data_IF_897040227505
#
_entry.id   IF_897040227505
#
_cell.length_a   1.000
_cell.length_b   1.000
_cell.length_c   1.000
_cell.angle_alpha   90.00
_cell.angle_beta   90.00
_cell.angle_gamma   90.00
#
_symmetry.space_group_name_H-M   'P 1'
#
loop_
_entity.id
_entity.type
_entity.pdbx_description
1 polymer ?
#
# COMPACT_ATOMS: atom_id res chain seq x y z
N UNK A 1 -5.58 -6.66 1.79
CA UNK A 1 -5.41 -6.32 0.53
C UNK A 1 -6.83 -5.59 -0.11
N UNK A 2 -7.93 -6.92 -0.42
CA UNK A 2 -9.57 -6.16 -0.69
C UNK A 2 -10.22 -5.31 0.18
N UNK A 3 -10.43 -5.59 1.42
CA UNK A 3 -11.30 -4.96 2.34
C UNK A 3 -10.14 -3.25 2.27
N UNK A 4 -9.24 -3.29 2.09
CA UNK A 4 -8.28 -1.88 1.78
C UNK A 4 -8.65 -1.33 0.97
N UNK A 5 -8.20 -1.98 -0.11
CA UNK A 5 -8.95 -1.38 -1.51
C UNK A 5 -10.54 -0.12 -1.55
N UNK A 6 -11.44 -1.51 -0.37
CA UNK A 6 -12.62 -0.96 -0.19
C UNK A 6 -12.45 0.76 1.16
N UNK A 7 -11.35 0.46 1.94
CA UNK A 7 -11.80 1.96 3.08
C UNK A 7 -10.65 2.86 2.02
N UNK A 8 -9.78 2.45 1.47
CA UNK A 8 -9.20 3.78 0.87
C UNK A 8 -9.81 4.62 -0.55
N UNK A 9 -10.37 3.90 -1.01
CA UNK A 9 -10.82 4.37 -2.39
C UNK A 9 -12.96 4.35 -2.56
N UNK A 10 -13.19 4.05 -1.53
CA UNK A 10 -14.37 4.00 -1.65
C UNK A 10 -15.56 5.33 -2.10
N UNK A 11 -14.75 6.69 -1.51
CA UNK A 11 -15.08 7.90 -1.14
C UNK A 11 -15.12 8.32 -3.16
N UNK A 12 -14.25 7.57 -3.77
CA UNK A 12 -13.80 7.95 -5.27
C UNK A 12 -15.02 7.61 -6.33
N UNK A 13 -15.98 6.76 -5.40
CA UNK A 13 -16.77 6.04 -6.34
C UNK A 13 -17.71 6.67 -7.57
N UNK A 14 -17.95 8.20 -7.02
CA UNK A 14 -18.61 8.73 -8.48
C UNK A 14 -17.62 9.49 -9.32
N UNK A 15 -16.43 9.33 -8.90
CA UNK A 15 -15.28 9.70 -10.09
C UNK A 15 -14.91 8.39 -10.82
N UNK A 16 -14.95 7.32 -10.27
CA UNK A 16 -14.56 5.87 -10.99
C UNK A 16 -15.74 5.83 -11.85
N UNK A 17 -16.78 5.60 -11.60
CA UNK A 17 -18.20 5.69 -12.21
C UNK A 17 -17.87 6.78 -13.83
N UNK A 18 -17.87 8.24 -13.10
CA UNK A 18 -17.48 8.87 -14.47
C UNK A 18 -16.00 8.75 -15.33
N UNK A 19 -15.35 7.85 -14.95
CA UNK A 19 -13.90 7.43 -15.97
C UNK A 19 -14.00 6.71 -15.90
N UNK A 20 -14.12 5.22 -15.72
CA UNK A 20 -14.10 3.85 -16.39
C UNK A 20 -15.75 3.32 -16.20
N UNK A 21 -16.62 4.17 -15.80
CA UNK A 21 -17.85 2.90 -15.60
C UNK A 21 -17.78 1.86 -14.69
N UNK A 22 -17.06 1.97 -13.30
CA UNK A 22 -17.11 1.19 -12.84
C UNK A 22 -17.09 1.67 -10.94
N UNK A 23 -18.12 1.14 -9.97
CA UNK A 23 -17.35 1.54 -8.72
C UNK A 23 -16.28 0.25 -8.25
N UNK A 24 -16.09 1.06 -7.15
CA UNK A 24 -15.02 -0.26 -6.30
C UNK A 24 -15.53 -1.20 -5.92
N UNK A 25 -17.04 -1.17 -5.46
CA UNK A 25 -17.85 -2.89 -5.65
C UNK A 25 -17.72 -3.44 -6.46
N UNK A 26 -17.90 -2.65 -8.08
CA UNK A 26 -17.81 -3.69 -8.96
C UNK A 26 -16.61 -4.32 -9.37
N UNK A 27 -15.23 -3.50 -9.37
CA UNK A 27 -14.38 -3.90 -9.29
C UNK A 27 -13.84 -4.84 -8.47
N UNK A 28 -14.47 -4.90 -6.82
CA UNK A 28 -14.30 -5.83 -6.05
C UNK A 28 -14.81 -7.19 -6.67
N UNK A 29 -16.08 -7.31 -6.58
CA UNK A 29 -16.57 -8.57 -7.20
C UNK A 29 -16.11 -9.14 -8.27
N UNK A 30 -15.70 -8.47 -9.03
CA UNK A 30 -14.86 -8.90 -10.24
C UNK A 30 -13.04 -9.68 -10.01
N UNK A 31 -12.73 -8.99 -9.16
CA UNK A 31 -11.46 -9.26 -8.17
C UNK A 31 -11.67 -11.02 -7.78
N UNK A 32 -12.98 -10.56 -6.77
CA UNK A 32 -13.35 -12.08 -6.42
C UNK A 32 -14.23 -13.14 -7.45
N UNK A 33 -14.54 -12.85 -8.40
CA UNK A 33 -14.80 -13.86 -9.95
C UNK A 33 -13.32 -14.27 -9.76
N UNK A 34 -12.59 -13.99 -10.59
CA UNK A 34 -11.17 -13.86 -11.14
C UNK A 34 -10.28 -14.80 -9.93
N UNK A 35 -10.52 -14.67 -8.57
CA UNK A 35 -9.98 -14.95 -7.48
C UNK A 35 -10.09 -16.50 -7.63
N UNK A 36 -11.55 -16.84 -7.82
CA UNK A 36 -12.32 -17.98 -7.48
C UNK A 36 -11.91 -19.11 -8.24
N UNK A 37 -11.54 -18.38 -9.70
CA UNK A 37 -11.18 -19.07 -11.04
C UNK A 37 -10.24 -19.77 -10.97
N UNK A 38 -8.88 -18.68 -10.43
CA UNK A 38 -7.31 -19.46 -9.97
C UNK A 38 -7.46 -20.13 -8.85
N UNK A 39 -8.28 -20.02 -7.71
CA UNK A 39 -8.24 -21.36 -6.55
C UNK A 39 -8.27 -22.75 -7.29
N UNK A 40 -8.74 -23.10 -8.33
CA UNK A 40 -8.14 -24.37 -9.00
C UNK A 40 -6.73 -24.26 -9.54
N UNK A 41 -5.27 -24.68 -9.16
CA UNK A 41 -4.13 -24.84 -9.25
C UNK A 41 -3.96 -25.59 -10.73
N UNK A 42 -4.94 -25.65 -11.56
CA UNK A 42 -4.58 -26.33 -12.85
C UNK A 42 -5.01 -25.23 -13.75
N UNK A 43 -5.67 -24.27 -13.07
CA UNK A 43 -5.92 -23.22 -14.43
C UNK A 43 -5.10 -22.36 -14.48
N UNK A 44 -4.18 -21.82 -15.15
CA UNK A 44 -3.46 -20.53 -15.21
C UNK A 44 -4.00 -19.45 -16.17
N UNK A 45 -5.26 -19.79 -16.61
CA UNK A 45 -5.71 -18.69 -17.83
C UNK A 45 -7.61 -18.92 -17.21
N UNK A 46 -8.09 -17.48 -17.69
CA UNK A 46 -9.28 -17.23 -17.38
C UNK A 46 -9.95 -16.66 -18.97
N UNK A 47 -11.48 -17.35 -19.00
CA UNK A 47 -12.04 -16.77 -20.23
C UNK A 47 -12.92 -15.75 -19.03
N UNK A 48 -13.76 -14.82 -20.44
CA UNK A 48 -14.13 -13.46 -19.82
C UNK A 48 -15.71 -14.38 -19.12
N UNK A 49 -15.84 -15.55 -19.85
CA UNK A 49 -17.22 -15.83 -19.77
C UNK A 49 -17.47 -16.47 -18.18
N UNK A 50 -15.79 -16.83 -17.52
CA UNK A 50 -15.27 -17.32 -16.22
C UNK A 50 -15.53 -16.48 -15.24
N UNK A 51 -15.76 -14.96 -15.55
CA UNK A 51 -16.34 -14.05 -14.90
C UNK A 51 -17.75 -13.74 -14.90
N UNK A 52 -18.28 -14.19 -15.36
CA UNK A 52 -19.74 -13.78 -15.53
C UNK A 52 -20.57 -14.88 -15.38
N UNK A 53 -21.43 -14.53 -13.96
CA UNK A 53 -22.37 -15.15 -13.46
C UNK A 53 -23.77 -14.37 -13.19
N UNK A 54 -24.33 -15.00 -13.94
CA UNK A 54 -26.59 -15.16 -13.26
C UNK A 54 -26.45 -14.69 -12.18
N UNK A 55 -25.52 -15.46 -11.19
CA UNK A 55 -26.06 -15.14 -9.73
C UNK A 55 -25.49 -13.64 -8.74
N UNK A 56 -25.10 -12.93 -9.49
CA UNK A 56 -24.73 -11.48 -9.14
C UNK A 56 -24.95 -10.49 -9.80
N UNK A 57 -26.34 -10.04 -9.18
CA UNK A 57 -27.56 -9.22 -9.86
C UNK A 57 -27.09 -8.37 -10.54
N UNK A 58 -26.16 -7.22 -9.47
CA UNK A 58 -25.28 -5.95 -10.10
C UNK A 58 -24.07 -6.17 -11.20
N UNK A 59 -23.47 -7.57 -11.79
CA UNK A 59 -22.58 -7.67 -12.09
C UNK A 59 -22.63 -7.60 -13.56
N UNK A 60 -22.51 -6.76 -14.69
CA UNK A 60 -23.07 -6.69 -16.60
C UNK A 60 -21.84 -7.35 -17.00
N UNK A 61 -22.29 -7.76 -18.23
CA UNK A 61 -20.99 -8.15 -19.31
C UNK A 61 -20.58 -6.57 -19.52
N UNK A 62 -20.96 -5.38 -19.31
CA UNK A 62 -20.84 -3.98 -20.14
C UNK A 62 -19.62 -3.98 -18.80
N UNK A 63 -20.06 -4.00 -17.81
CA UNK A 63 -19.15 -3.68 -16.31
C UNK A 63 -17.69 -4.50 -16.40
N UNK A 64 -17.76 -6.08 -16.82
CA UNK A 64 -16.63 -6.78 -16.81
C UNK A 64 -15.86 -6.51 -17.71
N UNK A 65 -16.54 -5.46 -19.18
CA UNK A 65 -15.99 -5.74 -19.91
C UNK A 65 -14.86 -4.01 -20.37
N UNK A 66 -15.75 -3.25 -19.16
CA UNK A 66 -14.55 -1.96 -18.81
C UNK A 66 -14.13 -2.23 -17.85
N UNK A 67 -13.67 -2.87 -16.79
CA UNK A 67 -12.53 -3.52 -16.50
C UNK A 67 -11.44 -4.28 -17.18
N UNK A 68 -11.71 -5.11 -17.77
CA UNK A 68 -10.62 -5.63 -19.00
C UNK A 68 -10.46 -4.33 -19.55
N UNK A 69 -10.98 -4.00 -19.77
CA UNK A 69 -10.19 -2.73 -21.10
C UNK A 69 -9.59 -1.97 -19.99
N UNK A 70 -9.74 -1.39 -18.88
CA UNK A 70 -8.93 -0.80 -18.37
C UNK A 70 -7.52 -1.52 -17.67
N UNK A 71 -7.89 -2.91 -17.48
CA UNK A 71 -6.67 -3.36 -16.47
C UNK A 71 -6.04 -4.61 -17.19
N UNK A 72 -6.52 -4.53 -18.52
CA UNK A 72 -5.94 -5.28 -19.29
C UNK A 72 -4.72 -4.99 -20.95
N UNK A 73 -3.94 -5.83 -21.58
CA UNK A 73 -3.53 -5.44 -22.76
C UNK A 73 -3.67 -6.47 -23.55
N UNK A 74 -3.79 -6.60 -24.72
CA UNK A 74 -4.07 -7.60 -25.39
C UNK A 74 -1.81 -8.23 -25.47
N UNK A 75 -1.44 -9.25 -25.39
CA UNK A 75 -0.33 -9.88 -25.51
C UNK A 75 0.58 -9.25 -26.68
N UNK A 76 0.63 -9.47 -28.23
CA UNK A 76 0.91 -8.17 -29.21
C UNK A 76 1.29 -6.96 -28.63
N UNK A 77 0.12 -6.11 -28.71
CA UNK A 77 0.63 -4.80 -27.62
C UNK A 77 1.34 -4.54 -27.16
N UNK A 78 0.94 -5.96 -25.66
CA UNK A 78 1.96 -5.62 -25.05
C UNK A 78 3.54 -5.71 -25.16
N UNK A 79 3.90 -6.78 -25.89
CA UNK A 79 5.13 -6.71 -26.24
C UNK A 79 5.41 -5.73 -27.21
N UNK A 80 4.61 -5.32 -28.39
CA UNK A 80 5.08 -4.34 -29.08
C UNK A 80 5.77 -2.92 -28.13
N UNK A 81 5.04 -2.90 -26.72
CA UNK A 81 5.49 -1.57 -26.24
C UNK A 81 6.34 -1.43 -25.59
N UNK A 82 6.39 -2.92 -24.87
CA UNK A 82 7.59 -3.06 -24.55
C UNK A 82 8.57 -3.08 -24.58
N UNK A 83 9.12 -3.36 -26.70
CA UNK A 83 10.04 -2.95 -27.30
C UNK A 83 10.41 -1.83 -27.69
N UNK A 84 8.99 -0.81 -27.78
CA UNK A 84 9.01 0.79 -28.22
C UNK A 84 9.73 1.57 -27.02
N UNK A 85 9.70 0.86 -25.84
CA UNK A 85 9.79 1.67 -24.34
C UNK A 85 11.13 1.09 -23.71
N UNK A 86 12.05 0.45 -24.68
CA UNK A 86 13.09 -0.29 -24.56
C UNK A 86 13.37 -1.09 -22.84
N UNK A 87 12.13 -1.42 -22.95
CA UNK A 87 12.08 -2.33 -21.35
C UNK A 87 12.99 -3.64 -21.01
N UNK A 88 13.47 -4.12 -22.48
CA UNK A 88 14.24 -4.81 -22.56
C UNK A 88 15.42 -5.24 -21.80
N UNK A 89 15.89 -3.84 -21.71
CA UNK A 89 17.15 -3.24 -21.60
C UNK A 89 17.65 -3.36 -20.55
N UNK A 90 16.58 -2.93 -19.53
CA UNK A 90 16.70 -2.56 -18.32
C UNK A 90 16.34 -3.56 -17.21
N UNK A 91 17.00 -4.15 -16.36
CA UNK A 91 16.50 -5.84 -15.41
C UNK A 91 15.54 -5.38 -14.80
N UNK A 92 15.05 -4.05 -14.50
CA UNK A 92 13.65 -3.86 -13.57
C UNK A 92 12.46 -3.23 -14.68
N UNK A 93 12.61 -3.06 -15.79
CA UNK A 93 11.92 -2.70 -17.06
C UNK A 93 10.47 -4.12 -17.31
N UNK A 94 11.20 -4.97 -17.29
CA UNK A 94 10.51 -6.19 -17.03
C UNK A 94 8.72 -6.06 -16.63
N UNK A 95 9.16 -5.70 -15.24
CA UNK A 95 7.62 -5.67 -14.40
C UNK A 95 6.65 -4.41 -14.93
N UNK A 96 7.13 -3.50 -15.69
CA UNK A 96 6.69 -2.32 -15.51
C UNK A 96 5.44 -2.25 -16.38
N UNK A 97 5.07 -3.09 -17.35
CA UNK A 97 4.06 -2.84 -17.74
C UNK A 97 3.19 -4.12 -17.23
N UNK A 98 3.47 -5.14 -16.05
CA UNK A 98 2.37 -5.84 -15.89
C UNK A 98 1.99 -4.77 -14.36
N UNK A 99 2.44 -4.12 -14.10
CA UNK A 99 2.23 -2.70 -13.39
C UNK A 99 1.07 -1.92 -13.92
N UNK A 100 1.09 -1.87 -14.81
CA UNK A 100 -0.10 -0.89 -15.52
C UNK A 100 -1.01 -2.11 -15.97
N UNK A 101 -0.63 -3.14 -16.56
CA UNK A 101 -1.54 -4.13 -17.31
C UNK A 101 -1.27 -5.62 -16.63
N UNK A 102 -2.23 -5.64 -15.17
CA UNK A 102 -2.16 -6.76 -14.38
C UNK A 102 -2.12 -7.91 -15.07
N UNK A 103 -3.48 -7.65 -16.36
CA UNK A 103 -3.99 -9.52 -16.98
C UNK A 103 -3.81 -8.63 -18.17
N UNK A 104 -3.30 -9.71 -19.17
CA UNK A 104 -2.56 -10.14 -20.35
C UNK A 104 -3.98 -11.08 -20.94
N UNK A 105 -4.21 -10.52 -22.42
CA UNK A 105 -5.40 -11.12 -22.93
C UNK A 105 -4.05 -11.84 -24.02
N UNK A 106 -4.65 -12.75 -24.25
CA UNK A 106 -3.80 -14.14 -25.08
C UNK A 106 -4.37 -14.13 -26.19
N UNK A 107 -5.56 -14.09 -26.37
CA UNK A 107 -6.34 -14.54 -27.08
C UNK A 107 -8.18 -13.88 -26.91
N UNK A 108 -9.01 -14.05 -27.91
CA UNK A 108 -9.77 -13.52 -27.73
C UNK A 108 -11.25 -13.70 -26.56
N UNK A 109 -10.82 -13.38 -25.81
CA UNK A 109 -11.85 -13.26 -24.41
C UNK A 109 -10.89 -14.47 -23.43
N UNK A 110 -9.49 -14.47 -23.80
CA UNK A 110 -8.92 -15.41 -23.13
C UNK A 110 -7.78 -15.01 -22.10
N UNK A 111 -7.73 -15.12 -20.88
CA UNK A 111 -6.91 -13.68 -20.29
C UNK A 111 -5.63 -14.75 -19.47
N UNK A 112 -4.71 -14.32 -18.81
CA UNK A 112 -3.93 -14.73 -17.91
C UNK A 112 -3.32 -13.42 -17.25
N UNK A 113 -3.14 -13.92 -15.50
CA UNK A 113 -2.51 -13.40 -14.82
C UNK A 113 -0.91 -13.73 -14.34
N UNK A 114 -0.35 -12.79 -15.17
CA UNK A 114 1.20 -13.34 -15.25
C UNK A 114 2.06 -13.60 -13.41
N UNK A 115 1.23 -12.42 -12.71
CA UNK A 115 1.94 -12.54 -11.47
C UNK A 115 0.47 -12.79 -10.28
N UNK A 116 -0.04 -13.52 -10.20
CA UNK A 116 -1.67 -13.59 -9.33
C UNK A 116 -1.49 -12.94 -8.28
N UNK A 117 -0.64 -13.07 -7.79
CA UNK A 117 -0.49 -13.01 -6.03
C UNK A 117 0.02 -11.64 -5.70
N UNK A 118 0.27 -10.98 -6.82
CA UNK A 118 0.53 -9.20 -7.50
C UNK A 118 -0.70 -8.86 -7.63
N UNK A 119 -2.15 -9.25 -8.22
CA UNK A 119 -3.43 -8.41 -8.79
C UNK A 119 -3.72 -7.46 -7.98
N UNK A 120 -4.51 -7.56 -6.97
CA UNK A 120 -5.16 -6.85 -6.57
C UNK A 120 -4.29 -5.42 -5.31
N UNK A 121 -2.96 -6.04 -5.59
CA UNK A 121 -2.19 -4.88 -5.15
C UNK A 121 -1.97 -3.90 -6.56
N UNK A 122 -1.58 -4.95 -7.17
CA UNK A 122 -1.57 -3.59 -8.55
C UNK A 122 -3.01 -3.13 -9.25
N UNK A 123 -3.92 -3.31 -8.99
CA UNK A 123 -5.56 -2.88 -9.49
C UNK A 123 -5.42 -1.92 -8.18
N UNK A 124 -4.91 -1.81 -7.02
CA UNK A 124 -5.31 -0.84 -6.20
C UNK A 124 -4.14 0.19 -6.18
N UNK A 125 -3.11 -0.32 -7.22
CA UNK A 125 -1.91 1.02 -7.19
C UNK A 125 -2.28 1.92 -8.19
N UNK A 126 -3.07 0.60 -9.02
CA UNK A 126 -3.30 1.52 -10.81
C UNK A 126 -4.82 2.64 -10.49
N UNK A 127 -5.52 2.29 -9.63
CA UNK A 127 -6.53 3.42 -9.26
C UNK A 127 -6.39 4.25 -8.61
N UNK A 128 -5.30 4.34 -7.61
CA UNK A 128 -4.70 5.46 -7.05
C UNK A 128 -4.31 6.43 -8.36
N UNK A 129 -3.29 6.56 -9.14
CA UNK A 129 -2.87 6.64 -10.70
C UNK A 129 -3.82 7.19 -11.57
N UNK A 130 -4.70 6.49 -11.68
CA UNK A 130 -5.49 6.46 -12.40
C UNK A 130 -6.66 8.19 -12.16
N UNK A 131 -7.07 8.02 -10.85
CA UNK A 131 -7.58 9.33 -9.69
C UNK A 131 -6.63 10.25 -9.96
N UNK A 132 -5.19 10.50 -9.59
CA UNK A 132 -4.50 11.20 -9.78
C UNK A 132 -4.20 11.78 -11.25
N UNK A 133 -4.28 11.28 -11.94
CA UNK A 133 -4.29 11.50 -13.79
C UNK A 133 -5.36 12.44 -14.21
N UNK A 134 -7.01 11.30 -13.44
CA UNK A 134 -8.15 12.34 -14.08
C UNK A 134 -8.22 13.36 -13.11
N UNK A 135 -7.88 13.80 -11.77
CA UNK A 135 -7.39 14.80 -11.70
C UNK A 135 -6.86 16.03 -11.86
N UNK A 136 -5.93 15.59 -12.30
CA UNK A 136 -4.58 16.10 -12.86
C UNK A 136 -4.96 16.70 -14.59
N UNK A 137 -5.63 16.02 -14.95
CA UNK A 137 -6.81 16.56 -16.78
C UNK A 137 -7.27 17.42 -16.33
N UNK A 138 -7.91 17.77 -15.40
CA UNK A 138 -8.93 19.18 -14.94
C UNK A 138 -8.24 20.15 -14.62
N UNK A 139 -7.51 20.19 -14.02
CA UNK A 139 -6.32 21.18 -13.68
C UNK A 139 -4.87 21.05 -12.52
N UNK A 140 -4.47 21.60 -12.38
CA UNK A 140 -3.23 21.50 -11.15
C UNK A 140 -3.84 21.65 -9.94
N UNK A 141 -4.63 22.28 -9.28
CA UNK A 141 -5.66 22.23 -8.19
C UNK A 141 -6.09 21.06 -7.90
N UNK A 142 -7.37 20.89 -8.49
CA UNK A 142 -7.99 19.58 -8.42
C UNK A 142 -7.09 18.24 -7.78
N UNK A 143 -5.88 18.16 -8.78
CA UNK A 143 -5.03 17.27 -8.84
C UNK A 143 -4.51 17.57 -7.37
N UNK A 144 -4.06 18.69 -7.03
CA UNK A 144 -3.73 18.78 -5.30
C UNK A 144 -4.81 18.58 -4.40
N UNK A 145 -5.84 19.05 -4.82
CA UNK A 145 -6.84 18.69 -3.72
C UNK A 145 -6.79 17.43 -3.65
N UNK A 146 -6.97 16.43 -4.81
CA UNK A 146 -7.17 14.95 -4.59
C UNK A 146 -5.72 14.95 -3.98
N UNK A 147 -4.42 14.74 -4.08
CA UNK A 147 -3.62 14.12 -3.59
C UNK A 147 -3.62 14.96 -1.31
N UNK A 148 -4.41 15.47 -1.28
CA UNK A 148 -4.01 16.35 -0.21
C UNK A 148 -5.46 15.93 0.55
N UNK A 149 -6.77 15.44 0.22
CA UNK A 149 -7.88 13.96 0.30
C UNK A 149 -7.37 13.14 0.71
N UNK A 150 -6.55 12.57 -0.26
CA UNK A 150 -6.45 11.01 -0.09
C UNK A 150 -5.30 11.08 0.50
N UNK A 151 -4.14 11.96 0.84
CA UNK A 151 -3.44 12.12 2.39
C UNK A 151 -4.07 12.05 3.52
N UNK A 152 -5.27 12.66 3.56
CA UNK A 152 -6.48 12.66 5.04
C UNK A 152 -6.77 11.00 5.17
N UNK A 153 -7.42 10.60 3.96
CA UNK A 153 -7.88 8.93 3.66
C UNK A 153 -7.06 8.10 4.34
N UNK A 154 -5.69 8.34 3.98
CA UNK A 154 -4.69 7.42 3.80
C UNK A 154 -4.15 7.51 5.49
N UNK A 155 -3.89 8.52 6.49
CA UNK A 155 -3.31 8.60 7.15
C UNK A 155 -4.99 8.34 8.54
N UNK A 156 -5.82 8.48 8.43
CA UNK A 156 -7.31 8.26 9.20
C UNK A 156 -7.17 6.50 8.66
N UNK A 157 -6.77 5.74 7.71
CA UNK A 157 -6.71 4.43 7.52
C UNK A 157 -5.37 3.84 8.83
N UNK A 158 -4.43 4.44 8.30
CA UNK A 158 -3.35 4.00 8.84
C UNK A 158 -3.82 3.91 10.49
N UNK A 159 -4.25 5.15 11.34
CA UNK A 159 -4.64 5.38 12.59
C UNK A 159 -5.62 4.57 12.98
N UNK A 160 -6.78 4.35 12.35
CA UNK A 160 -8.19 2.93 12.44
C UNK A 160 -7.05 1.79 12.60
N UNK A 161 -6.43 1.35 12.17
CA UNK A 161 -5.61 -0.17 12.06
C UNK A 161 -4.92 0.44 13.71
N UNK A 162 -4.50 0.67 13.89
CA UNK A 162 -3.52 1.16 14.72
C UNK A 162 -4.91 0.79 16.26
N UNK A 163 -6.02 1.38 16.45
CA UNK A 163 -6.80 1.43 17.13
C UNK A 163 -7.54 0.11 17.27
N UNK A 164 -7.53 -0.87 16.62
CA UNK A 164 -8.07 -2.02 17.09
C UNK A 164 -6.99 -2.96 18.33
N UNK A 165 -5.49 -2.81 18.02
CA UNK A 165 -5.24 -3.57 18.85
C UNK A 165 -4.75 -2.43 20.01
N UNK A 166 -4.77 -1.59 19.89
CA UNK A 166 -4.18 -0.23 21.08
C UNK A 166 -5.64 0.07 21.64
N UNK A 167 -6.96 0.28 21.20
CA UNK A 167 -7.77 1.55 21.64
C UNK A 167 -7.53 2.51 21.18
N UNK A 168 -8.72 3.61 21.01
CA UNK A 168 -8.91 4.47 20.49
C UNK A 168 -8.65 5.65 21.48
N UNK A 169 -8.44 5.04 22.64
CA UNK A 169 -7.56 6.34 23.95
C UNK A 169 -6.56 6.35 23.93
N UNK A 170 -5.94 5.04 23.58
CA UNK A 170 -3.78 5.00 23.61
C UNK A 170 -3.42 5.63 22.51
N UNK A 171 -4.12 5.46 21.24
CA UNK A 171 -3.43 6.50 19.38
C UNK A 171 -3.87 7.75 20.35
N UNK A 172 -2.78 8.91 20.28
CA UNK A 172 -2.87 9.79 21.14
C UNK A 172 -2.38 11.01 19.54
N UNK A 173 -3.72 11.62 19.07
CA UNK A 173 -2.79 12.94 17.90
C UNK A 173 -1.97 13.81 18.61
N UNK A 174 -0.48 13.80 17.77
CA UNK A 174 0.59 14.25 18.15
C UNK A 174 0.53 15.90 18.14
N UNK A 175 -0.53 16.43 17.79
CA UNK A 175 -0.97 18.16 17.91
C UNK A 175 -0.67 18.26 19.42
N UNK A 176 -1.62 17.11 19.90
CA UNK A 176 -1.98 17.36 21.39
C UNK A 176 -0.57 16.88 22.43
N UNK A 177 0.75 16.39 21.62
CA UNK A 177 2.24 16.34 22.33
C UNK A 177 3.27 17.19 22.32
N UNK A 178 3.05 17.53 20.93
CA UNK A 178 4.31 18.72 20.55
C UNK A 178 3.47 19.91 20.53
N UNK A 179 3.58 20.96 21.35
CA UNK A 179 2.82 22.12 21.94
C UNK A 179 2.74 23.38 20.95
N UNK A 180 4.61 23.07 20.50
CA UNK A 180 4.75 24.39 19.53
C UNK A 180 3.97 23.68 17.79
N UNK A 181 3.06 24.65 17.28
CA UNK A 181 2.40 24.32 16.44
C UNK A 181 3.45 24.64 15.32
N UNK A 182 4.84 25.39 15.52
CA UNK A 182 5.46 25.81 14.14
C UNK A 182 6.58 24.69 13.75
N UNK A 183 6.61 23.66 14.81
CA UNK A 183 7.23 22.21 14.67
C UNK A 183 6.58 21.09 14.30
N UNK A 184 7.89 20.82 13.00
CA UNK A 184 6.89 19.25 12.56
C UNK A 184 6.97 18.30 13.98
N UNK A 185 5.59 17.42 13.02
CA UNK A 185 5.52 16.40 13.85
C UNK A 185 4.83 15.53 13.34
N UNK A 186 4.83 14.05 13.75
CA UNK A 186 4.27 12.86 13.40
C UNK A 186 2.61 12.35 12.95
N UNK A 187 2.14 11.87 12.77
CA UNK A 187 0.93 11.73 13.04
C UNK A 187 -0.03 11.52 14.63
N UNK A 188 0.67 10.12 14.88
CA UNK A 188 0.39 10.06 16.08
C UNK A 188 1.16 9.05 16.95
N UNK A 189 1.27 9.32 17.97
CA UNK A 189 1.83 8.63 19.24
C UNK A 189 0.92 7.45 19.92
N UNK A 190 1.43 6.19 20.20
CA UNK A 190 0.53 5.15 21.34
C UNK A 190 1.29 4.98 21.99
N UNK A 191 0.99 5.04 23.78
CA UNK A 191 1.69 4.93 24.59
C UNK A 191 1.25 3.54 25.30
N UNK A 192 1.80 2.73 25.64
CA UNK A 192 1.86 1.48 26.03
C UNK A 192 2.58 0.78 27.03
N UNK A 193 2.44 0.68 28.24
CA UNK A 193 3.00 0.76 29.66
C UNK A 193 4.20 1.95 29.85
N UNK A 194 5.31 1.29 29.54
CA UNK A 194 6.71 2.40 29.74
C UNK A 194 7.49 2.49 27.95
N UNK A 195 6.55 2.15 27.06
CA UNK A 195 7.41 2.12 26.12
C UNK A 195 6.10 3.31 24.70
N UNK A 196 6.56 3.57 24.04
CA UNK A 196 5.94 4.90 22.93
C UNK A 196 6.32 4.01 20.86
N UNK A 197 5.12 4.27 20.59
CA UNK A 197 5.30 4.11 19.17
C UNK A 197 5.09 5.54 18.81
N UNK A 198 5.96 5.75 18.01
CA UNK A 198 5.34 6.92 17.19
C UNK A 198 5.14 6.52 15.27
N UNK A 199 3.55 7.12 14.99
CA UNK A 199 3.57 6.43 13.65
C UNK A 199 3.29 7.98 12.90
N UNK A 200 3.89 7.76 11.86
CA UNK A 200 4.12 8.80 10.38
C UNK A 200 3.38 8.01 9.47
N UNK A 201 2.67 8.63 8.36
CA UNK A 201 2.30 8.62 7.32
C UNK A 201 2.67 9.51 6.14
N UNK A 202 3.37 8.34 4.99
CA UNK A 202 3.81 9.34 3.88
C UNK A 202 2.94 8.80 2.49
N UNK A 203 2.01 9.70 2.11
CA UNK A 203 1.86 9.46 0.75
C UNK A 203 3.01 9.65 -0.10
N UNK A 204 3.90 8.90 -0.20
CA UNK A 204 4.61 8.51 -1.35
C UNK A 204 4.15 8.62 -2.68
N UNK A 205 4.53 9.55 -3.35
CA UNK A 205 3.84 9.91 -4.93
C UNK A 205 5.39 9.75 -5.73
N UNK A 206 5.59 8.59 -6.40
CA UNK A 206 6.36 8.62 -7.21
C UNK A 206 5.44 8.37 -8.71
N UNK A 207 5.55 9.81 -9.80
CA UNK A 207 5.09 9.63 -10.92
C UNK A 207 5.68 7.94 -11.44
N UNK A 208 4.72 7.75 -12.04
CA UNK A 208 4.85 6.35 -12.98
C UNK A 208 5.88 6.39 -13.99
N UNK A 209 5.85 7.61 -14.76
CA UNK A 209 7.23 7.50 -15.13
C UNK A 209 8.30 8.23 -14.81
N UNK A 210 8.72 8.89 -13.62
CA UNK A 210 9.98 9.23 -12.93
C UNK A 210 10.50 7.96 -11.97
N UNK A 211 9.77 6.82 -11.77
CA UNK A 211 10.15 5.39 -11.62
C UNK A 211 10.97 4.82 -13.00
N UNK A 212 9.65 4.96 -14.02
CA UNK A 212 10.63 4.01 -14.96
C UNK A 212 11.79 4.87 -15.96
N UNK A 213 11.88 5.83 -15.41
CA UNK A 213 13.07 7.10 -16.06
C UNK A 213 14.32 6.16 -15.51
N UNK A 214 14.19 6.19 -13.97
CA UNK A 214 15.39 6.21 -12.92
C UNK A 214 15.76 7.61 -12.52
N UNK A 215 15.24 8.83 -12.79
CA UNK A 215 15.55 9.80 -12.45
C UNK A 215 16.28 9.75 -11.13
N UNK A 216 17.50 9.60 -10.77
CA UNK A 216 18.06 9.96 -9.76
C UNK A 216 17.89 11.61 -8.84
N UNK A 217 18.11 12.39 -9.44
CA UNK A 217 17.73 13.54 -8.74
C UNK A 217 16.22 13.60 -8.36
N UNK A 218 15.21 13.24 -8.95
CA UNK A 218 14.03 13.00 -8.65
C UNK A 218 13.93 12.28 -7.59
N UNK A 219 14.11 10.85 -7.67
CA UNK A 219 14.52 10.32 -6.40
C UNK A 219 14.86 10.85 -5.24
N UNK A 220 16.19 11.21 -5.00
CA UNK A 220 16.46 11.91 -4.93
C UNK A 220 15.51 12.79 -3.06
N UNK A 221 15.12 13.77 -4.42
CA UNK A 221 14.34 14.44 -3.64
C UNK A 221 13.12 14.00 -3.07
N UNK A 222 12.73 12.93 -3.85
CA UNK A 222 11.08 12.92 -3.42
C UNK A 222 11.63 12.19 -1.57
N UNK A 223 12.86 11.40 -1.62
CA UNK A 223 13.07 10.81 -0.41
C UNK A 223 13.53 11.58 0.36
N UNK A 224 14.59 12.33 0.44
CA UNK A 224 14.59 13.58 0.94
C UNK A 224 13.27 14.35 1.36
N UNK A 225 12.72 14.94 0.66
CA UNK A 225 10.90 15.42 0.89
C UNK A 225 10.14 14.90 2.06
N UNK A 226 10.33 13.25 2.01
CA UNK A 226 8.81 12.61 2.08
C UNK A 226 9.86 11.88 3.54
N UNK A 227 10.96 10.88 3.00
CA UNK A 227 11.26 10.38 3.96
C UNK A 227 11.65 10.57 4.83
N UNK A 228 13.11 11.34 4.55
CA UNK A 228 14.10 12.17 6.10
C UNK A 228 13.34 12.67 6.65
N UNK A 229 12.35 13.88 5.84
CA UNK A 229 11.55 14.86 6.78
C UNK A 229 10.61 13.73 7.48
N UNK A 230 10.31 12.52 7.37
CA UNK A 230 9.38 11.32 7.99
C UNK A 230 10.58 10.90 9.51
N UNK A 231 11.49 10.46 9.18
CA UNK A 231 12.93 11.02 10.34
C UNK A 231 12.36 11.41 11.57
N UNK A 232 12.64 13.29 10.70
CA UNK A 232 12.74 14.49 11.36
C UNK A 232 11.40 14.50 12.50
N UNK A 233 10.45 14.42 11.67
CA UNK A 233 8.65 14.14 12.76
C UNK A 233 8.88 13.54 13.65
N UNK A 234 9.07 12.08 13.50
CA UNK A 234 9.37 11.11 14.14
C UNK A 234 10.02 11.50 15.81
N UNK A 235 11.18 11.70 15.21
CA UNK A 235 12.60 12.08 16.30
C UNK A 235 12.31 13.15 17.21
N UNK A 236 11.59 14.51 16.71
CA UNK A 236 10.86 15.62 16.90
C UNK A 236 9.88 15.36 18.03
N UNK A 237 8.90 14.59 17.82
CA UNK A 237 7.95 14.03 18.65
C UNK A 237 8.29 13.17 19.79
N UNK A 238 9.16 12.75 19.09
CA UNK A 238 9.66 11.52 20.91
C UNK A 238 10.79 12.34 21.79
N UNK A 239 10.94 13.29 21.18
CA UNK A 239 11.93 14.21 22.34
C UNK A 239 10.68 14.88 23.18
N UNK A 240 9.58 15.21 22.92
CA UNK A 240 8.37 15.36 23.87
C UNK A 240 8.17 14.31 24.67
N UNK A 241 8.63 13.13 24.96
CA UNK A 241 7.79 12.28 25.25
C UNK A 241 9.25 11.27 26.37
N UNK A 242 8.78 11.17 27.55
CA UNK A 242 9.75 10.52 28.65
C UNK A 242 9.78 9.17 29.03
N UNK A 243 9.92 8.58 27.59
CA UNK A 243 9.88 6.83 27.72
C UNK A 243 11.30 6.60 27.62
N UNK A 244 11.76 5.39 28.30
CA UNK A 244 12.90 4.82 28.24
C UNK A 244 12.95 3.52 26.88
N UNK A 245 12.27 3.91 26.34
CA UNK A 245 11.87 2.33 24.85
C UNK A 245 11.01 3.45 24.10
N UNK A 246 11.45 3.95 23.13
CA UNK A 246 10.53 4.28 21.47
C UNK A 246 10.83 3.39 20.66
N UNK A 247 10.03 3.55 19.63
CA UNK A 247 9.72 3.05 18.29
C UNK A 247 9.40 3.89 17.27
N UNK A 248 9.42 4.39 16.05
CA UNK A 248 9.31 4.94 14.91
C UNK A 248 8.44 3.84 13.97
N UNK A 249 7.86 4.42 13.45
CA UNK A 249 6.81 3.71 12.35
C UNK A 249 6.32 4.88 11.03
N UNK A 250 7.28 5.03 10.12
CA UNK A 250 7.06 5.36 8.54
C UNK A 250 5.98 4.54 7.74
N UNK A 251 5.52 5.12 7.68
CA UNK A 251 4.07 3.94 7.00
C UNK A 251 4.03 4.33 5.47
N UNK A 252 4.61 3.66 4.53
CA UNK A 252 4.43 4.10 3.04
C UNK A 252 3.56 2.67 2.50
N UNK A 253 3.00 3.48 1.40
CA UNK A 253 1.97 2.84 0.34
C UNK A 253 3.10 1.42 -0.14
N UNK A 254 2.45 0.61 -0.72
CA UNK A 254 3.11 -0.46 -1.25
C UNK A 254 4.02 -0.20 -2.67
N UNK A 255 5.03 -0.18 -2.37
CA UNK A 255 5.86 0.74 -3.42
C UNK A 255 7.01 -0.59 -3.70
N UNK A 256 7.38 -0.46 -5.18
CA UNK A 256 8.67 -1.88 -5.38
C UNK A 256 9.74 -1.73 -5.35
N UNK A 257 10.11 -0.69 -4.01
CA UNK A 257 11.34 -0.45 -3.77
C UNK A 257 11.70 -1.44 -2.53
N UNK A 258 13.21 -2.36 -2.45
CA UNK A 258 13.56 -2.91 -1.00
C UNK A 258 13.55 -1.53 -0.10
N UNK A 259 13.13 -2.20 1.10
CA UNK A 259 12.85 -0.83 1.86
C UNK A 259 14.71 -1.14 2.58
N UNK A 260 15.54 -1.85 2.71
CA UNK A 260 16.24 -1.75 3.69
C UNK A 260 17.45 -1.88 2.63
N UNK A 261 17.42 -1.12 1.31
CA UNK A 261 17.83 -0.23 0.27
C UNK A 261 17.93 1.08 0.17
N UNK A 262 17.00 1.27 0.57
CA UNK A 262 16.18 3.08 0.86
C UNK A 262 16.74 3.04 2.45
N UNK A 263 16.91 2.35 3.52
CA UNK A 263 17.39 2.61 4.58
C UNK A 263 18.91 3.10 4.48
N UNK A 264 19.30 2.07 4.00
CA UNK A 264 20.84 2.48 3.74
C UNK A 264 21.57 3.62 2.87
N UNK A 265 20.46 3.45 1.81
CA UNK A 265 20.93 4.46 0.93
C UNK A 265 20.22 6.12 1.89
N UNK A 266 19.68 5.94 2.72
CA UNK A 266 19.25 7.15 2.97
C UNK A 266 20.15 7.84 4.26
N UNK A 267 21.00 6.70 4.69
CA UNK A 267 21.86 6.92 5.71
C UNK A 267 23.73 7.24 5.31
N UNK A 268 23.30 6.63 4.48
CA UNK A 268 24.58 7.71 3.23
C UNK A 268 24.65 8.47 2.28
N UNK A 269 23.38 8.74 2.39
CA UNK A 269 23.47 10.50 1.14
C UNK A 269 23.06 11.55 2.40
N UNK A 270 21.81 10.85 3.29
CA UNK A 270 21.61 12.10 3.85
C UNK A 270 21.67 12.31 5.52
N UNK A 271 22.88 11.62 5.80
CA UNK A 271 23.42 11.94 7.60
C UNK A 271 23.28 12.76 8.23
N UNK A 272 23.51 13.87 7.07
CA UNK A 272 23.44 15.22 8.31
C UNK A 272 22.05 15.87 8.25
N UNK A 273 21.55 15.34 7.61
CA UNK A 273 19.53 16.16 7.82
C UNK A 273 19.10 15.25 8.78
N UNK A 274 18.96 13.97 9.56
CA UNK A 274 18.35 13.37 10.17
C UNK A 274 19.07 12.19 11.08
N UNK A 275 18.86 12.15 12.24
CA UNK A 275 19.45 10.29 12.95
C UNK A 275 19.13 9.52 12.68
N UNK A 276 18.52 9.09 11.84
CA UNK A 276 18.39 7.57 11.04
C UNK A 276 18.36 6.79 12.21
N UNK A 277 17.80 6.71 13.70
CA UNK A 277 17.72 5.87 14.29
C UNK A 277 17.16 4.54 13.98
N UNK A 278 17.85 3.50 14.28
CA UNK A 278 17.87 2.01 14.25
C UNK A 278 15.85 1.75 14.93
N UNK A 279 15.55 2.35 15.81
CA UNK A 279 14.34 2.36 16.76
C UNK A 279 13.39 2.55 15.40
N UNK A 280 13.47 3.78 14.22
CA UNK A 280 12.58 4.17 13.50
C UNK A 280 12.50 3.28 11.99
N UNK A 281 11.75 2.65 11.93
CA UNK A 281 11.35 1.74 10.82
C UNK A 281 10.24 2.21 9.51
N UNK A 282 10.97 1.93 8.77
CA UNK A 282 10.00 2.45 7.49
C UNK A 282 9.26 0.98 6.80
N UNK A 283 8.00 1.11 6.90
CA UNK A 283 6.99 -0.33 6.36
C UNK A 283 6.13 -0.17 5.54
N UNK A 284 6.03 -1.15 4.52
CA UNK A 284 4.92 -0.54 3.52
C UNK A 284 3.10 -0.85 4.53
N UNK A 285 2.04 -0.11 3.46
CA UNK A 285 1.19 -0.72 3.72
C UNK A 285 0.80 -2.06 4.63
N UNK A 286 1.09 -3.23 3.51
CA UNK A 286 0.50 -4.36 3.64
C UNK A 286 1.49 -4.84 5.39
N UNK A 287 2.69 -4.54 5.47
CA UNK A 287 3.60 -4.52 6.49
C UNK A 287 3.16 -4.23 8.19
N UNK A 288 2.49 -3.29 7.42
CA UNK A 288 1.95 -1.84 8.74
C UNK A 288 0.24 -3.04 8.98
N UNK A 289 -0.05 -3.47 8.03
CA UNK A 289 -1.67 -4.36 8.40
C UNK A 289 -1.13 -5.40 8.86
N UNK A 290 -0.56 -6.09 8.43
CA UNK A 290 0.56 -7.43 9.34
C UNK A 290 0.54 -7.15 10.28
N UNK A 291 1.10 -6.15 10.78
CA UNK A 291 1.59 -5.65 12.52
C UNK A 291 0.58 -5.60 13.31
N UNK A 292 -0.17 -4.46 12.92
CA UNK A 292 -1.69 -4.55 12.67
C UNK A 292 -2.41 -5.49 13.32
N UNK A 293 -1.91 -6.56 12.94
CA UNK A 293 -3.22 -7.39 13.11
C UNK A 293 -3.28 -8.32 14.62
N UNK A 294 -1.55 -8.02 15.57
CA UNK A 294 -1.65 -8.39 16.46
C UNK A 294 -1.53 -7.34 17.58
N UNK A 295 -1.67 -8.19 19.08
CA UNK A 295 -2.04 -7.51 20.17
C UNK A 295 -1.06 -6.53 20.87
N UNK A 296 -1.31 -5.62 21.27
CA UNK A 296 -0.04 -4.67 21.51
C UNK A 296 1.42 -4.56 22.13
N UNK A 297 1.33 -6.08 23.13
CA UNK A 297 2.51 -7.12 23.43
C UNK A 297 3.07 -7.28 22.06
N UNK A 298 2.59 -7.86 21.71
CA UNK A 298 3.41 -8.75 20.50
C UNK A 298 3.78 -7.95 19.85
N UNK A 299 2.95 -6.56 18.96
CA UNK A 299 3.38 -5.84 18.25
C UNK A 299 4.87 -4.92 18.58
N UNK A 300 5.25 -4.71 19.65
CA UNK A 300 6.33 -4.14 20.57
C UNK A 300 7.15 -5.43 20.37
N UNK A 301 6.62 -6.40 20.46
CA UNK A 301 7.71 -7.77 20.92
C UNK A 301 8.26 -7.78 18.84
N UNK A 302 7.78 -7.71 18.25
CA UNK A 302 8.13 -7.87 16.79
C UNK A 302 9.14 -6.89 16.21
N UNK A 303 8.59 -5.50 16.81
CA UNK A 303 9.51 -4.07 16.79
C UNK A 303 11.01 -4.48 17.58
N UNK A 304 11.02 -5.16 18.17
CA UNK A 304 12.09 -5.16 19.02
C UNK A 304 13.29 -6.27 18.42
N UNK A 305 12.34 -7.22 18.09
CA UNK A 305 12.76 -8.63 17.51
C UNK A 305 13.80 -7.83 15.94
N UNK A 306 12.80 -6.78 15.52
CA UNK A 306 13.34 -6.10 13.76
C UNK A 306 14.34 -5.11 14.26
N UNK A 307 14.10 -4.75 15.32
CA UNK A 307 15.80 -3.73 15.76
C UNK A 307 17.11 -4.66 16.16
N UNK A 308 16.89 -5.87 16.53
CA UNK A 308 18.15 -6.21 17.28
C UNK A 308 18.41 -7.53 16.36
N UNK A 309 18.35 -7.53 14.61
CA UNK A 309 18.55 -8.03 13.94
C UNK A 309 19.45 -7.44 13.21
N UNK A 310 20.91 -7.88 12.66
CA UNK A 310 21.46 -7.46 11.68
C UNK A 310 21.02 -7.05 10.14
N UNK A 311 21.71 -6.17 9.24
CA UNK A 311 20.36 -5.71 8.33
C UNK A 311 21.12 -7.11 7.23
N UNK A 312 21.93 -7.66 7.15
CA UNK A 312 22.49 -8.93 6.55
C UNK A 312 21.81 -10.56 6.74
N UNK A 313 20.95 -10.48 7.68
CA UNK A 313 20.13 -11.36 8.32
C UNK A 313 18.42 -11.21 7.89
N UNK A 314 18.43 -9.51 7.09
CA UNK A 314 16.98 -9.06 6.33
C UNK A 314 16.57 -8.68 8.19
N UNK A 315 15.72 -7.46 7.51
CA UNK A 315 15.38 -6.13 8.99
C UNK A 315 13.63 -5.64 8.39
N UNK A 316 13.15 -7.01 7.73
CA UNK A 316 11.79 -6.86 7.22
C UNK A 316 10.80 -7.17 8.04
N UNK A 317 9.67 -6.33 8.80
CA UNK A 317 8.77 -7.15 9.46
C UNK A 317 8.21 -7.98 9.34
N UNK A 318 7.55 -8.31 8.07
CA UNK A 318 7.00 -9.94 7.86
C UNK A 318 7.89 -10.73 8.00
N UNK A 319 8.67 -10.46 7.20
CA UNK A 319 10.12 -11.50 7.78
C UNK A 319 9.88 -12.16 8.97
N UNK A 320 10.49 -10.95 10.08
CA UNK A 320 10.69 -11.64 11.24
C UNK A 320 9.01 -11.91 11.78
N UNK A 321 7.93 -11.47 11.61
CA UNK A 321 6.90 -12.09 11.97
C UNK A 321 6.75 -13.64 11.51
N UNK A 322 7.65 -13.93 9.91
CA UNK A 322 7.06 -15.49 9.69
C UNK A 322 8.14 -16.26 10.65
N UNK A 323 9.15 -15.71 11.24
CA UNK A 323 10.28 -16.31 11.77
C UNK A 323 9.74 -16.57 13.03
N UNK A 324 9.03 -15.86 13.66
CA UNK A 324 8.35 -16.13 14.93
C UNK A 324 7.49 -16.93 15.37
N UNK A 325 6.31 -17.02 13.87
CA UNK A 325 5.50 -18.11 13.93
C UNK A 325 6.05 -19.27 13.78
N UNK A 326 7.02 -19.71 12.63
CA UNK A 326 8.04 -21.13 12.49
C UNK A 326 8.36 -21.19 14.18
N UNK A 327 8.67 -20.33 15.02
CA UNK A 327 9.59 -20.55 16.25
C UNK A 327 7.96 -20.87 17.29
N UNK A 328 6.66 -20.84 16.82
CA UNK A 328 5.71 -21.43 17.59
C UNK A 328 5.14 -19.97 18.65
N UNK A 329 5.31 -19.31 18.03
CA UNK A 329 4.94 -17.68 18.73
C UNK A 329 3.49 -17.51 17.68
N UNK A 330 2.21 -16.82 19.20
CA UNK A 330 0.98 -16.62 18.49
C UNK A 330 1.31 -15.59 17.64
N UNK A 331 1.71 -15.68 16.44
CA UNK A 331 1.64 -14.07 15.36
C UNK A 331 0.83 -14.21 14.49
N UNK A 332 -0.36 -13.68 14.33
CA UNK A 332 -1.25 -13.52 13.27
C UNK A 332 -0.34 -12.72 12.02
N UNK A 333 -0.53 -12.84 10.97
CA UNK A 333 -0.21 -12.19 9.69
C UNK A 333 -1.60 -11.70 8.79
N UNK A 334 -2.46 -12.09 9.25
CA UNK A 334 -4.07 -11.25 8.28
C UNK A 334 -4.91 -10.57 9.45
N UNK A 335 -5.20 -9.50 8.92
CA UNK A 335 -6.35 -8.72 10.12
C UNK A 335 -7.30 -9.13 10.05
N UNK A 336 -7.72 -9.38 10.99
CA UNK A 336 -9.35 -9.61 11.48
C UNK A 336 -10.16 -8.03 11.03
N UNK A 337 -9.85 -7.20 11.20
CA UNK A 337 -10.88 -5.96 11.20
C UNK A 337 -11.18 -5.68 9.44
N UNK A 338 -9.84 -5.66 8.60
CA UNK A 338 -9.50 -5.76 7.09
C UNK A 338 -10.25 -7.32 6.57
N UNK A 339 -10.52 -8.25 6.93
CA UNK A 339 -11.31 -8.83 6.78
C UNK A 339 -13.42 -9.16 6.96
N UNK A 340 -13.52 -7.92 8.15
CA UNK A 340 -14.18 -8.44 8.50
C UNK A 340 -14.98 -7.20 7.91
N UNK A 341 -14.04 -5.90 7.24
CA UNK A 341 -14.56 -4.76 6.19
C UNK A 341 -15.10 -5.49 4.98
N UNK A 342 -13.93 -6.48 4.58
CA UNK A 342 -14.52 -7.22 3.50
C UNK A 342 -15.23 -7.78 3.52
N UNK A 343 -16.08 -8.79 4.27
CA UNK A 343 -17.14 -9.45 4.11
C UNK A 343 -17.99 -8.06 4.24
N UNK A 344 -18.54 -7.42 4.63
CA UNK A 344 -19.22 -6.35 4.87
C UNK A 344 -19.93 -6.18 3.25
N UNK A 345 -18.68 -5.49 2.90
CA UNK A 345 -18.97 -5.06 1.08
C UNK A 345 -19.50 -6.36 0.59
N UNK A 346 -19.60 -7.37 0.81
CA UNK A 346 -19.39 -8.69 -0.05
C UNK A 346 -21.38 -8.81 0.48
N UNK A 347 -21.62 -8.58 1.90
CA UNK A 347 -22.74 -8.76 2.45
C UNK A 347 -24.08 -7.75 1.63
N UNK A 348 -23.40 -6.60 1.09
CA UNK A 348 -24.00 -5.62 0.71
C UNK A 348 -24.12 -5.40 -0.56
N UNK A 349 -23.13 -6.31 -1.64
CA UNK A 349 -23.71 -6.63 -3.10
C UNK A 349 -24.55 -8.15 -3.29
N UNK A 350 -24.45 -9.03 -2.15
CA UNK A 350 -25.44 -9.89 -2.37
C UNK A 350 -26.83 -9.83 -1.89
N UNK A 351 -27.19 -8.55 -1.50
CA UNK A 351 -28.83 -8.17 -1.48
C UNK A 351 -29.23 -7.87 -2.49
#
# INVERSE_FOLDING_TARGET
>A
MLGRLHLLYKHYNTYLIENISLSIEDMYIILLAILGVYRNKDMIYFRKEDIASDDISNLTTEKINNFLEYFSKNQDNYIKKAKSDKIYEKSFGKFKYLIRYPIVEIESNLYIIPVFEQLIDTVSNNLYFLLLESFAKKDRNESKKFLDEFGLILENYVLNLARNPFGIKKVLDANKIVKNKNESRCEAVIIHKKKALAIEVKKMYFKRDSIEQMDKEHIDDLLEKHIVKAYQQIENTLNYLCYEKYFGLIVIPDIMIGLSTIKTYLKNKFKGLARFDESVFICTLSSYEALMANTDDNIFLILKHVKERKSNDGDDINMVMSEMINGGADIKMKNEFLIKESDKSIELLVK
#
